data_IF_471250705585
#
_entry.id   IF_471250705585
#
_cell.length_a   1.000
_cell.length_b   1.000
_cell.length_c   1.000
_cell.angle_alpha   90.00
_cell.angle_beta   90.00
_cell.angle_gamma   90.00
#
_symmetry.space_group_name_H-M   'P 1'
#
loop_
_entity.id
_entity.type
_entity.pdbx_description
1 polymer ?
#
# COMPACT_ATOMS: atom_id res chain seq x y z
N UNK A 1 6.51 -13.15 29.74
CA UNK A 1 5.27 -13.83 30.27
C UNK A 1 5.08 -13.85 28.64
N UNK A 2 4.74 -15.35 28.46
CA UNK A 2 4.41 -16.14 27.48
C UNK A 2 2.67 -15.69 26.68
N UNK A 3 2.75 -15.42 26.05
CA UNK A 3 0.94 -14.56 25.52
C UNK A 3 0.12 -15.48 24.79
N UNK A 4 1.24 -17.13 24.33
CA UNK A 4 0.65 -17.42 23.36
C UNK A 4 0.32 -16.95 21.79
N UNK A 5 0.31 -15.54 21.77
CA UNK A 5 0.03 -14.42 20.61
C UNK A 5 1.00 -14.89 19.70
N UNK A 6 1.21 -15.48 18.14
CA UNK A 6 2.40 -15.45 16.93
C UNK A 6 2.92 -14.37 16.31
N UNK A 7 1.74 -13.60 16.65
CA UNK A 7 1.52 -12.20 15.47
C UNK A 7 0.66 -11.45 15.40
N UNK A 8 0.89 -10.14 15.54
CA UNK A 8 0.18 -8.57 15.96
C UNK A 8 0.59 -8.07 14.58
N UNK A 9 -0.74 -7.10 14.69
CA UNK A 9 -1.00 -5.82 13.50
C UNK A 9 -0.35 -4.76 13.66
N UNK A 10 0.53 -4.27 12.78
CA UNK A 10 1.29 -3.04 12.73
C UNK A 10 1.12 -1.77 12.56
N UNK A 11 -0.13 -1.37 13.53
CA UNK A 11 -1.53 -0.13 13.17
C UNK A 11 -0.29 1.08 13.31
N UNK A 12 0.67 0.83 14.69
CA UNK A 12 1.98 1.91 14.54
C UNK A 12 2.36 2.60 12.97
N UNK A 13 3.04 1.58 12.30
CA UNK A 13 3.60 1.51 10.83
C UNK A 13 2.36 2.36 9.88
N UNK A 14 1.06 1.37 9.97
CA UNK A 14 0.21 1.65 9.18
C UNK A 14 -0.42 2.77 9.36
N UNK A 15 -0.23 4.15 10.20
CA UNK A 15 -0.71 5.24 10.82
C UNK A 15 0.14 6.56 10.61
N UNK A 16 1.56 5.88 10.20
CA UNK A 16 2.85 6.87 10.19
C UNK A 16 2.91 6.79 8.31
N UNK A 17 2.97 6.00 7.86
CA UNK A 17 3.34 5.43 6.25
C UNK A 17 2.74 6.60 5.19
N UNK A 18 1.42 6.70 5.39
CA UNK A 18 0.68 7.38 4.60
C UNK A 18 1.01 9.24 4.94
N UNK A 19 1.47 10.03 5.83
CA UNK A 19 1.95 10.79 5.78
C UNK A 19 3.46 10.95 5.55
N UNK A 20 3.88 9.68 6.46
CA UNK A 20 5.34 10.06 5.90
C UNK A 20 5.85 9.98 4.48
N UNK A 21 5.18 9.44 3.61
CA UNK A 21 5.66 9.68 2.38
C UNK A 21 4.89 10.86 1.02
N UNK A 22 4.23 11.70 2.34
CA UNK A 22 3.91 12.66 1.31
C UNK A 22 4.11 14.32 2.54
N UNK A 23 4.75 13.94 3.34
CA UNK A 23 5.60 15.09 3.92
C UNK A 23 7.21 15.44 3.81
N UNK A 24 7.63 16.56 3.73
CA UNK A 24 9.04 16.49 3.39
C UNK A 24 9.93 16.45 4.71
N UNK A 25 10.94 15.75 4.42
CA UNK A 25 11.79 15.68 5.78
C UNK A 25 13.03 16.70 5.30
N UNK A 26 12.30 17.74 6.49
CA UNK A 26 13.37 19.05 6.59
C UNK A 26 14.21 18.69 8.06
N UNK A 27 15.26 18.51 8.02
CA UNK A 27 16.18 18.30 9.10
C UNK A 27 16.19 20.19 9.87
N UNK A 28 15.75 21.00 9.29
CA UNK A 28 16.15 22.42 10.10
C UNK A 28 14.97 22.61 10.83
N UNK A 29 13.83 22.57 10.53
CA UNK A 29 12.68 22.26 11.12
C UNK A 29 12.44 21.75 12.47
N UNK A 30 13.26 20.78 13.34
CA UNK A 30 13.54 20.55 14.53
C UNK A 30 12.34 19.04 14.67
N UNK A 31 11.08 19.23 13.28
CA UNK A 31 10.15 18.01 13.63
C UNK A 31 10.13 16.81 13.31
N UNK A 32 9.56 15.86 13.93
CA UNK A 32 9.88 14.28 13.71
C UNK A 32 8.55 14.27 12.15
N UNK A 33 8.88 14.65 11.30
CA UNK A 33 8.01 14.39 10.12
C UNK A 33 8.93 14.05 9.09
N UNK A 34 7.62 13.26 7.78
CA UNK A 34 8.10 13.07 6.90
C UNK A 34 8.58 11.06 7.36
N UNK A 35 9.75 10.68 6.69
CA UNK A 35 10.34 9.24 6.81
C UNK A 35 10.81 9.18 8.34
N UNK A 36 11.34 10.53 9.24
CA UNK A 36 11.97 9.97 10.13
C UNK A 36 11.00 9.09 11.37
N UNK A 37 9.78 9.45 10.99
CA UNK A 37 8.92 8.69 12.03
C UNK A 37 8.79 7.13 11.79
N UNK A 38 9.21 6.90 10.36
CA UNK A 38 9.11 5.59 9.61
C UNK A 38 10.63 5.18 11.02
N UNK A 39 11.73 5.74 10.38
CA UNK A 39 13.03 5.33 11.32
C UNK A 39 12.56 5.54 12.54
N UNK A 40 11.80 6.13 13.59
CA UNK A 40 11.29 6.03 14.67
C UNK A 40 10.71 4.90 15.15
N UNK A 41 9.66 4.65 14.49
CA UNK A 41 9.23 3.42 14.28
C UNK A 41 9.86 1.73 14.21
N UNK A 42 10.67 1.65 13.25
CA UNK A 42 11.59 0.65 13.04
C UNK A 42 12.47 0.65 14.36
N UNK A 43 13.18 1.66 14.71
CA UNK A 43 14.01 1.96 15.75
C UNK A 43 13.43 1.19 16.77
N UNK A 44 12.15 1.38 17.18
CA UNK A 44 11.35 0.81 18.40
C UNK A 44 11.33 -1.04 18.10
N UNK A 45 11.66 -1.48 17.17
CA UNK A 45 11.36 -2.83 16.99
C UNK A 45 12.00 -3.92 18.06
N UNK A 46 13.09 -3.14 19.07
CA UNK A 46 13.35 -4.13 20.06
C UNK A 46 12.08 -4.06 21.19
N UNK A 47 10.97 -3.24 21.10
CA UNK A 47 9.97 -4.03 21.78
C UNK A 47 9.74 -4.94 21.37
N UNK A 48 9.40 -5.75 20.13
CA UNK A 48 8.65 -6.76 19.73
C UNK A 48 9.73 -7.98 19.49
N UNK A 49 9.15 -8.97 20.43
CA UNK A 49 10.51 -10.76 20.42
C UNK A 49 10.71 -10.81 19.32
N UNK A 50 9.68 -11.07 18.13
CA UNK A 50 10.14 -11.46 16.65
C UNK A 50 9.43 -10.04 15.83
N UNK A 51 10.17 -9.48 15.15
CA UNK A 51 9.77 -8.48 14.38
C UNK A 51 9.41 -9.22 12.58
N UNK A 52 9.40 -10.41 12.65
CA UNK A 52 10.00 -11.08 10.94
C UNK A 52 7.95 -11.51 11.35
N UNK A 53 7.62 -11.85 11.92
CA UNK A 53 6.43 -12.09 12.71
C UNK A 53 5.18 -11.17 12.99
N UNK A 54 5.35 -9.99 12.54
CA UNK A 54 4.40 -8.74 12.31
C UNK A 54 3.87 -8.78 11.27
N UNK A 55 2.52 -8.54 10.88
CA UNK A 55 1.63 -8.24 9.91
C UNK A 55 1.68 -6.47 9.35
N UNK A 56 2.58 -6.80 8.39
CA UNK A 56 2.64 -4.94 8.04
C UNK A 56 1.74 -4.79 7.02
N UNK A 57 0.74 -3.77 6.86
CA UNK A 57 0.03 -3.59 5.68
C UNK A 57 -0.21 -1.43 5.63
N UNK A 58 -0.53 -1.16 4.43
CA UNK A 58 -1.03 -0.04 4.29
C UNK A 58 -2.10 0.49 4.91
N UNK A 59 -3.23 -0.36 4.45
CA UNK A 59 -4.62 -0.05 4.84
C UNK A 59 -5.48 -1.41 5.33
N UNK A 60 -6.26 -1.39 5.33
CA UNK A 60 -7.54 -2.67 5.37
C UNK A 60 -8.93 -1.87 5.81
N UNK A 61 -10.31 -2.83 5.94
CA UNK A 61 -11.48 -2.36 5.70
C UNK A 61 -11.27 -1.93 6.65
N UNK A 62 -11.36 -1.54 7.63
CA UNK A 62 -11.61 -0.46 8.86
C UNK A 62 -10.50 1.06 8.54
N UNK A 63 -9.65 0.92 7.73
CA UNK A 63 -8.79 1.95 7.65
C UNK A 63 -8.93 2.96 6.48
N UNK A 64 -8.85 4.19 6.18
CA UNK A 64 -8.84 4.99 4.56
C UNK A 64 -7.83 4.49 3.82
N UNK A 65 -8.39 4.16 2.37
CA UNK A 65 -7.63 3.50 1.46
C UNK A 65 -6.11 4.39 1.31
N UNK A 66 -4.87 3.79 1.05
CA UNK A 66 -3.81 4.51 0.96
C UNK A 66 -3.34 4.60 -0.15
N UNK A 67 -4.08 4.65 -1.51
CA UNK A 67 -4.41 5.60 -2.60
C UNK A 67 -5.38 6.76 -2.20
N UNK A 68 -5.03 7.78 -2.73
CA UNK A 68 -6.18 9.30 -2.23
C UNK A 68 -6.64 9.86 -3.35
N UNK A 69 -7.86 9.96 -3.35
CA UNK A 69 -8.44 10.89 -4.78
C UNK A 69 -7.91 11.85 -5.04
N UNK A 70 -6.73 12.90 -4.07
CA UNK A 70 -6.18 13.92 -3.96
C UNK A 70 -4.42 14.15 -4.19
N UNK A 71 -4.16 12.71 -4.25
CA UNK A 71 -2.52 12.46 -4.58
C UNK A 71 -2.51 13.01 -5.66
N UNK A 72 -1.16 13.69 -6.26
CA UNK A 72 -0.48 14.25 -7.40
C UNK A 72 -0.01 13.26 -8.18
N UNK A 73 0.19 11.97 -7.49
CA UNK A 73 0.53 10.70 -8.74
C UNK A 73 0.35 9.70 -7.74
N UNK A 74 1.44 8.85 -9.06
CA UNK A 74 1.77 7.21 -7.88
C UNK A 74 2.25 7.57 -6.78
N UNK A 75 3.70 8.36 -7.05
CA UNK A 75 4.90 8.15 -6.66
C UNK A 75 4.93 7.62 -4.88
N UNK A 76 3.93 8.82 -4.12
CA UNK A 76 3.23 8.02 -2.50
C UNK A 76 3.20 6.77 -2.46
N UNK A 77 2.36 6.40 -3.71
CA UNK A 77 2.05 4.79 -3.63
C UNK A 77 2.89 3.87 -4.06
N UNK A 78 3.55 3.97 -5.37
CA UNK A 78 4.88 3.10 -5.36
C UNK A 78 5.82 3.11 -4.07
N UNK A 79 6.46 4.44 -3.81
CA UNK A 79 7.38 4.10 -2.40
C UNK A 79 6.19 3.58 -1.17
N UNK A 80 5.17 3.62 -0.64
CA UNK A 80 4.03 2.44 0.17
C UNK A 80 4.29 1.10 0.00
N UNK A 81 4.23 0.70 -1.33
CA UNK A 81 3.99 -0.37 -1.81
C UNK A 81 5.13 -1.09 -1.88
N UNK A 82 6.06 -0.47 -2.39
CA UNK A 82 7.61 -0.89 -2.43
C UNK A 82 8.37 -1.28 -0.76
N UNK A 83 7.69 -0.13 -0.29
CA UNK A 83 8.15 -0.28 1.35
C UNK A 83 8.12 -1.39 2.21
N UNK A 84 6.49 -2.03 2.08
CA UNK A 84 5.92 -2.63 2.74
C UNK A 84 6.18 -4.32 2.12
N UNK A 85 6.66 -4.20 0.62
CA UNK A 85 7.41 -5.46 0.19
C UNK A 85 8.74 -5.84 0.47
N UNK A 86 9.49 -4.49 0.68
CA UNK A 86 10.99 -4.73 0.91
C UNK A 86 11.04 -4.76 2.68
N UNK A 87 10.57 -4.51 3.11
CA UNK A 87 10.61 -4.10 4.76
C UNK A 87 10.67 -5.58 6.07
N UNK A 88 10.55 -5.31 6.87
CA UNK A 88 10.83 -6.59 7.73
C UNK A 88 9.22 -7.69 8.10
N UNK A 89 8.96 -8.23 8.23
CA UNK A 89 7.31 -8.76 8.71
C UNK A 89 7.08 -9.52 7.45
N UNK A 90 5.60 -9.45 7.70
CA UNK A 90 4.48 -9.92 6.76
C UNK A 90 3.80 -8.88 6.24
N UNK A 91 3.82 -8.43 4.75
CA UNK A 91 3.28 -7.69 4.16
C UNK A 91 1.66 -8.64 3.98
N UNK A 92 0.80 -7.51 4.28
CA UNK A 92 -0.53 -7.43 3.65
C UNK A 92 -1.17 -6.94 2.57
N UNK A 93 -1.50 -6.84 1.75
CA UNK A 93 -2.04 -6.14 0.95
C UNK A 93 -3.78 -6.58 0.71
N UNK A 94 -4.71 -5.08 0.78
CA UNK A 94 -5.70 -5.36 0.68
C UNK A 94 -6.36 -5.24 -0.26
N UNK A 95 -7.09 -5.92 -0.88
CA UNK A 95 -8.08 -6.04 -2.32
C UNK A 95 -8.65 -4.42 -2.96
N UNK A 96 -8.07 -4.65 -4.37
CA UNK A 96 -8.37 -3.42 -4.51
C UNK A 96 -7.25 -2.62 -4.67
N UNK A 97 -6.64 -2.59 -3.60
CA UNK A 97 -4.98 -1.67 -3.48
C UNK A 97 -4.12 -2.03 -4.95
N UNK A 98 -4.50 -3.32 -5.63
CA UNK A 98 -3.68 -3.42 -6.72
C UNK A 98 -4.01 -2.60 -7.80
N UNK A 99 -5.21 -2.36 -7.45
CA UNK A 99 -6.53 -1.63 -8.24
C UNK A 99 -6.69 0.18 -8.55
N UNK A 100 -5.76 0.46 -7.25
CA UNK A 100 -5.90 1.64 -6.93
C UNK A 100 -7.02 2.37 -6.41
N UNK A 101 -7.53 1.49 -5.49
CA UNK A 101 -8.91 1.90 -5.30
C UNK A 101 -8.54 2.94 -3.73
N UNK A 102 -9.72 4.31 -4.15
CA UNK A 102 -9.62 5.40 -3.28
C UNK A 102 -10.82 5.04 -2.51
N UNK A 103 -10.52 5.65 -1.52
CA UNK A 103 -12.13 5.92 0.06
C UNK A 103 -11.53 6.35 0.94
N UNK A 104 -12.15 7.16 1.62
CA UNK A 104 -12.10 8.09 3.04
C UNK A 104 -12.83 7.43 4.50
N UNK A 105 -12.83 6.50 5.23
CA UNK A 105 -13.37 6.09 6.25
C UNK A 105 -14.55 7.07 6.99
N UNK A 106 -14.48 8.21 6.99
CA UNK A 106 -15.25 9.29 7.18
C UNK A 106 -16.31 9.06 5.86
N UNK A 107 -16.74 8.94 4.98
CA UNK A 107 -16.80 8.21 3.76
C UNK A 107 -18.25 7.46 4.02
N UNK A 108 -17.84 6.60 4.99
CA UNK A 108 -18.36 5.35 5.66
C UNK A 108 -17.81 3.99 4.60
N UNK A 109 -18.15 2.97 5.40
CA UNK A 109 -17.72 1.61 5.31
C UNK A 109 -17.71 0.94 3.92
N UNK A 110 -18.73 1.70 3.28
CA UNK A 110 -19.04 1.07 1.72
C UNK A 110 -18.23 1.50 0.79
N UNK A 111 -17.77 2.94 1.05
CA UNK A 111 -16.64 3.51 0.49
C UNK A 111 -15.30 2.86 0.23
N UNK A 112 -14.61 2.20 1.19
CA UNK A 112 -13.76 1.56 1.52
C UNK A 112 -14.03 0.13 1.33
N UNK A 113 -14.93 -0.49 1.44
CA UNK A 113 -15.26 -1.91 1.23
C UNK A 113 -16.15 -1.84 -0.16
N UNK A 114 -15.60 -1.27 -1.13
CA UNK A 114 -16.44 -1.57 -2.30
C UNK A 114 -16.34 -2.62 -2.94
N UNK A 115 -17.01 -3.42 -4.08
CA UNK A 115 -16.76 -4.55 -4.69
C UNK A 115 -15.98 -4.61 -5.87
N UNK A 116 -15.00 -5.89 -5.85
CA UNK A 116 -14.20 -5.67 -6.54
C UNK A 116 -14.35 -5.95 -8.16
N UNK A 117 -13.89 -5.01 -8.81
CA UNK A 117 -14.56 -4.95 -10.67
C UNK A 117 -14.40 -6.61 -11.20
N UNK A 118 -15.37 -7.40 -11.37
CA UNK A 118 -15.42 -8.99 -12.14
C UNK A 118 -15.58 -9.12 -13.38
N UNK A 119 -16.18 -9.75 -13.70
CA UNK A 119 -16.87 -10.50 -14.83
C UNK A 119 -18.17 -10.55 -14.30
N UNK A 120 -18.98 -9.64 -13.31
CA UNK A 120 -19.91 -9.75 -13.07
C UNK A 120 -20.59 -9.17 -14.01
N UNK A 121 -21.71 -9.68 -14.56
CA UNK A 121 -22.20 -9.25 -16.02
C UNK A 121 -23.05 -7.38 -15.10
N UNK A 122 -22.15 -6.18 -16.27
CA UNK A 122 -22.20 -5.00 -15.99
C UNK A 122 -20.68 -4.40 -15.82
N UNK A 123 -19.73 -4.89 -15.48
CA UNK A 123 -18.12 -4.50 -14.80
C UNK A 123 -17.57 -4.44 -16.15
N UNK A 124 -16.95 -3.56 -16.23
CA UNK A 124 -16.46 -2.73 -17.75
C UNK A 124 -14.80 -3.44 -17.84
N UNK A 125 -13.89 -3.57 -18.75
CA UNK A 125 -13.02 -4.38 -19.10
C UNK A 125 -12.08 -3.83 -18.00
N UNK A 126 -11.65 -3.10 -16.82
CA UNK A 126 -10.92 -2.83 -15.62
C UNK A 126 -9.71 -3.87 -15.72
N UNK A 127 -10.01 -5.62 -16.00
CA UNK A 127 -9.00 -6.06 -14.94
C UNK A 127 -8.57 -6.75 -16.40
N UNK A 128 -8.07 -5.92 -17.57
CA UNK A 128 -7.36 -6.73 -18.61
C UNK A 128 -5.98 -5.92 -18.32
N UNK A 129 -5.43 -5.33 -17.72
CA UNK A 129 -4.01 -4.40 -17.82
C UNK A 129 -3.94 -4.58 -16.52
N UNK A 130 -3.69 -5.36 -15.12
CA UNK A 130 -2.69 -5.77 -13.95
C UNK A 130 -2.40 -7.01 -13.65
N UNK A 131 -1.56 -7.95 -14.29
CA UNK A 131 -0.51 -8.42 -12.85
C UNK A 131 0.70 -7.90 -13.39
N UNK A 132 1.27 -6.76 -12.88
CA UNK A 132 2.69 -6.82 -12.63
C UNK A 132 2.85 -5.77 -11.73
N UNK A 133 3.44 -6.56 -9.96
CA UNK A 133 3.54 -5.49 -8.92
C UNK A 133 3.91 -6.40 -8.30
N UNK A 134 2.87 -7.12 -7.84
CA UNK A 134 2.74 -8.00 -6.51
C UNK A 134 3.38 -9.65 -6.17
N UNK A 135 3.55 -10.14 -7.67
CA UNK A 135 3.62 -11.59 -7.33
C UNK A 135 5.71 -11.62 -7.33
N UNK A 136 6.47 -10.91 -8.02
CA UNK A 136 8.03 -11.28 -8.30
C UNK A 136 9.40 -10.70 -7.14
N UNK A 137 8.36 -9.96 -6.61
CA UNK A 137 9.67 -8.85 -5.70
C UNK A 137 10.03 -9.89 -4.66
N UNK A 138 8.91 -10.16 -3.89
CA UNK A 138 9.45 -11.17 -2.63
C UNK A 138 9.47 -12.52 -2.38
N UNK A 139 9.44 -13.71 -3.75
CA UNK A 139 9.58 -15.05 -4.04
C UNK A 139 10.58 -15.38 -4.32
N UNK A 140 11.32 -14.44 -4.75
CA UNK A 140 13.18 -14.60 -5.35
C UNK A 140 13.30 -14.02 -6.56
N UNK A 141 14.71 -13.47 -6.69
CA UNK A 141 15.26 -12.89 -7.40
C UNK A 141 15.14 -13.78 -8.80
N UNK A 142 14.48 -13.85 -9.71
CA UNK A 142 14.40 -14.38 -10.93
C UNK A 142 13.56 -12.99 -11.72
N UNK A 143 14.13 -11.68 -12.36
CA UNK A 143 13.67 -11.02 -13.02
C UNK A 143 13.51 -11.80 -14.48
N UNK A 144 12.26 -12.14 -14.98
CA UNK A 144 11.38 -12.65 -15.84
C UNK A 144 11.16 -11.44 -16.51
N UNK A 145 11.44 -10.20 -17.12
CA UNK A 145 11.34 -9.04 -17.30
C UNK A 145 10.97 -9.52 -18.96
N UNK A 146 9.98 -10.25 -19.00
CA UNK A 146 9.25 -9.79 -20.20
C UNK A 146 9.09 -8.55 -21.11
N UNK A 147 9.84 -8.84 -22.61
CA UNK A 147 9.67 -7.45 -22.93
C UNK A 147 8.34 -6.51 -22.93
N UNK A 148 9.61 -5.24 -22.56
CA UNK A 148 8.31 -4.09 -22.85
C UNK A 148 7.65 -3.69 -24.55
N UNK A 149 6.29 -3.77 -24.56
CA UNK A 149 5.83 -2.42 -25.41
C UNK A 149 4.01 -2.69 -26.06
N UNK A 150 3.40 -2.52 -25.06
CA UNK A 150 1.91 -2.11 -25.67
C UNK A 150 1.17 -1.57 -24.80
N UNK A 151 1.36 -2.68 -23.52
CA UNK A 151 0.75 -2.92 -22.41
C UNK A 151 0.69 -1.43 -21.35
N UNK A 152 2.21 -0.92 -21.50
CA UNK A 152 2.57 0.18 -20.47
C UNK A 152 1.76 1.70 -20.63
N UNK A 153 1.70 1.29 -21.63
CA UNK A 153 1.41 2.97 -22.72
C UNK A 153 -0.03 3.20 -22.55
N UNK A 154 -0.98 2.14 -22.34
CA UNK A 154 -2.11 2.36 -21.88
C UNK A 154 -2.36 2.72 -20.21
N UNK A 155 -2.04 2.50 -19.16
CA UNK A 155 -1.83 2.39 -18.45
C UNK A 155 -1.66 4.08 -17.83
N UNK A 156 -0.35 4.91 -18.58
CA UNK A 156 -0.20 6.24 -18.45
C UNK A 156 -0.47 6.74 -18.92
N UNK A 157 -1.96 6.74 -19.20
CA UNK A 157 -3.15 7.55 -19.85
C UNK A 157 -3.88 8.28 -19.20
N UNK A 158 -4.17 7.63 -17.57
CA UNK A 158 -4.57 8.36 -16.80
C UNK A 158 -6.17 8.19 -16.99
N UNK A 159 -6.73 7.42 -17.75
CA UNK A 159 -8.11 7.58 -18.04
C UNK A 159 -8.97 6.64 -17.27
N UNK A 160 -9.29 6.73 -16.44
CA UNK A 160 -9.98 5.80 -15.06
C UNK A 160 -11.16 5.79 -15.69
N UNK A 161 -11.67 4.99 -16.80
CA UNK A 161 -13.28 5.53 -16.66
C UNK A 161 -14.11 4.99 -15.62
N UNK A 162 -15.10 5.99 -14.80
CA UNK A 162 -15.28 6.34 -13.62
C UNK A 162 -15.47 7.46 -12.99
N UNK A 163 -15.39 8.76 -13.33
CA UNK A 163 -16.25 10.02 -12.80
C UNK A 163 -17.59 9.82 -13.46
N UNK A 164 -18.81 9.65 -12.83
CA UNK A 164 -19.91 10.04 -12.82
C UNK A 164 -20.52 9.93 -11.37
#
# INVERSE_FOLDING_TARGET
>A
MDTGLKTVMDFNLAFIVPDAFNEANDPSDGASKGLFNIYVSLANDFLYEDTENILIFLDNHDLSRFARKDDSGLDKYRQGVAFILSTRGIPQIYYGTELLFTGTKNEGDGIIRKDMPGDRTGDGPLLRCHPRLYGGYRRGHRTDLLPDGEASRACERGVYPGTA
#
